data_IF_629220610861
#
_entry.id   IF_629220610861
#
_cell.length_a   1.000
_cell.length_b   1.000
_cell.length_c   1.000
_cell.angle_alpha   90.00
_cell.angle_beta   90.00
_cell.angle_gamma   90.00
#
_symmetry.space_group_name_H-M   'P 1'
#
loop_
_entity.id
_entity.type
_entity.pdbx_description
1 polymer ?
#
# COMPACT_ATOMS: atom_id res chain seq x y z
N UNK A 1 -5.48 -14.51 22.79
CA UNK A 1 -5.39 -13.63 21.67
C UNK A 1 -4.31 -13.61 21.08
N UNK A 2 -4.71 -14.46 20.14
CA UNK A 2 -2.91 -14.55 18.72
C UNK A 2 -2.70 -12.64 18.55
N UNK A 3 -1.51 -12.13 19.05
CA UNK A 3 -1.18 -10.96 18.54
C UNK A 3 -1.25 -10.69 17.03
N UNK A 4 -1.89 -10.27 16.63
CA UNK A 4 -1.92 -9.62 14.87
C UNK A 4 -0.75 -9.50 14.65
N UNK A 5 0.34 -9.05 15.00
CA UNK A 5 1.91 -8.72 14.79
C UNK A 5 2.73 -10.05 14.62
N UNK A 6 2.05 -10.94 14.86
CA UNK A 6 2.71 -12.47 14.67
C UNK A 6 2.00 -12.96 13.87
N UNK A 7 1.06 -12.45 13.57
CA UNK A 7 0.12 -13.26 11.93
C UNK A 7 0.88 -13.61 11.05
N UNK A 8 1.28 -15.13 11.00
CA UNK A 8 2.25 -15.41 9.97
C UNK A 8 1.25 -15.80 9.02
N UNK A 9 1.87 -16.41 7.63
CA UNK A 9 0.85 -16.94 6.67
C UNK A 9 1.39 -18.43 6.43
N UNK A 10 0.65 -19.23 6.49
CA UNK A 10 1.09 -20.82 6.39
C UNK A 10 1.25 -21.73 4.95
N UNK A 11 0.07 -21.52 4.13
CA UNK A 11 0.17 -20.88 2.69
C UNK A 11 0.52 -19.83 1.71
N UNK A 12 0.72 -20.51 0.81
CA UNK A 12 0.31 -19.00 -0.41
C UNK A 12 -1.16 -18.37 -0.13
N UNK A 13 -0.70 -17.05 -0.08
CA UNK A 13 -2.24 -16.70 -0.58
C UNK A 13 -2.29 -16.43 -2.18
N UNK A 14 -3.36 -16.78 -2.61
CA UNK A 14 -3.71 -17.30 -4.23
C UNK A 14 -4.40 -15.55 -4.25
N UNK A 15 -4.17 -15.60 -6.08
CA UNK A 15 -4.74 -14.32 -6.30
C UNK A 15 -6.28 -13.65 -5.98
N UNK A 16 -7.28 -15.07 -5.84
CA UNK A 16 -8.69 -14.97 -5.26
C UNK A 16 -9.20 -14.54 -3.90
N UNK A 17 -8.12 -15.34 -3.40
CA UNK A 17 -8.22 -14.74 -1.69
C UNK A 17 -7.45 -13.98 -1.91
N UNK A 18 -7.06 -12.94 -2.36
CA UNK A 18 -6.56 -11.73 -2.28
C UNK A 18 -7.51 -10.66 -2.57
N UNK A 19 -8.24 -11.09 -3.48
CA UNK A 19 -8.99 -9.92 -3.75
C UNK A 19 -10.46 -10.07 -2.94
N UNK A 20 -10.54 -10.85 -2.21
CA UNK A 20 -11.38 -11.88 -1.32
C UNK A 20 -11.15 -10.85 0.02
N UNK A 21 -9.99 -10.66 0.85
CA UNK A 21 -9.73 -10.32 1.72
C UNK A 21 -9.44 -8.42 1.49
N UNK A 22 -9.12 -8.00 0.30
CA UNK A 22 -9.10 -6.67 -0.05
C UNK A 22 -10.75 -5.91 0.12
N UNK A 23 -11.79 -7.07 -0.51
CA UNK A 23 -13.18 -6.48 -0.86
C UNK A 23 -13.60 -6.93 0.43
N UNK A 24 -13.35 -7.96 1.53
CA UNK A 24 -14.05 -7.68 2.82
C UNK A 24 -13.66 -6.85 3.68
N UNK A 25 -12.25 -6.57 3.48
CA UNK A 25 -11.99 -5.57 4.68
C UNK A 25 -10.55 -6.19 5.60
N UNK A 26 -10.62 -7.48 5.31
CA UNK A 26 -10.02 -8.69 6.40
C UNK A 26 -8.42 -8.31 5.99
N UNK A 27 -7.77 -7.31 5.85
CA UNK A 27 -6.67 -6.69 5.51
C UNK A 27 -5.10 -7.63 6.19
N UNK A 28 -5.64 -7.35 7.66
CA UNK A 28 -4.81 -8.93 8.76
C UNK A 28 -4.91 -10.11 7.88
N UNK A 29 -5.76 -10.73 7.15
CA UNK A 29 -5.21 -12.11 6.37
C UNK A 29 -4.53 -12.01 5.26
N UNK A 30 -3.74 -10.53 5.21
CA UNK A 30 -2.71 -10.38 4.14
C UNK A 30 -1.38 -10.65 4.70
N UNK A 31 -0.32 -11.75 4.74
CA UNK A 31 0.24 -11.84 5.42
C UNK A 31 1.33 -12.39 5.02
N UNK A 32 2.93 -12.46 5.83
CA UNK A 32 4.28 -12.89 5.50
C UNK A 32 4.13 -14.30 5.78
N UNK A 33 4.89 -14.64 5.13
CA UNK A 33 5.67 -16.16 5.57
C UNK A 33 6.27 -16.15 6.37
N UNK A 34 7.09 -17.10 7.41
CA UNK A 34 7.86 -17.26 8.44
C UNK A 34 9.24 -16.53 7.96
N UNK A 35 9.52 -17.07 7.03
CA UNK A 35 10.75 -16.60 6.57
C UNK A 35 10.50 -15.26 6.12
N UNK A 36 9.57 -14.86 5.43
CA UNK A 36 9.64 -13.20 5.21
C UNK A 36 9.01 -12.37 6.10
N UNK A 37 8.56 -12.64 7.13
CA UNK A 37 8.49 -12.15 8.54
C UNK A 37 9.82 -11.85 8.93
N UNK A 38 10.57 -13.13 9.45
CA UNK A 38 11.80 -13.34 9.92
C UNK A 38 12.93 -11.89 9.58
N UNK A 39 12.62 -12.21 7.86
CA UNK A 39 13.69 -11.14 7.22
C UNK A 39 13.07 -9.76 7.67
N UNK A 40 11.67 -9.57 8.17
CA UNK A 40 11.36 -8.46 8.44
C UNK A 40 11.37 -7.84 9.43
N UNK A 41 11.24 -8.72 10.79
CA UNK A 41 11.78 -8.40 12.22
C UNK A 41 13.39 -8.13 12.63
N UNK A 42 14.10 -8.77 11.62
CA UNK A 42 15.38 -8.50 11.74
C UNK A 42 15.54 -7.39 11.36
N UNK A 43 14.81 -6.82 10.05
CA UNK A 43 15.04 -5.71 9.14
C UNK A 43 14.82 -4.58 10.67
N UNK A 44 13.09 -4.89 11.03
CA UNK A 44 13.14 -4.21 12.02
C UNK A 44 13.94 -3.79 13.18
N UNK A 45 14.59 -4.27 13.58
CA UNK A 45 15.57 -4.44 15.03
C UNK A 45 16.35 -3.52 14.54
N UNK A 46 16.82 -3.33 13.24
CA UNK A 46 17.88 -2.52 13.43
C UNK A 46 17.13 -1.02 13.18
N UNK A 47 15.99 -0.92 13.23
CA UNK A 47 15.54 0.78 13.53
C UNK A 47 15.08 0.77 15.06
N UNK A 48 15.61 -0.06 16.11
CA UNK A 48 14.92 0.15 17.54
C UNK A 48 15.35 1.29 17.95
N UNK A 49 16.71 2.17 17.48
CA UNK A 49 16.82 3.11 17.68
C UNK A 49 17.03 3.58 16.58
N UNK A 50 16.55 3.77 15.44
CA UNK A 50 16.46 4.55 14.48
C UNK A 50 14.88 5.03 13.98
N UNK A 51 14.56 6.23 14.13
CA UNK A 51 12.82 6.76 13.45
C UNK A 51 13.24 6.12 12.16
N UNK A 52 12.27 5.09 12.06
CA UNK A 52 11.77 4.53 10.89
C UNK A 52 11.14 5.65 9.41
N UNK A 53 10.45 6.43 10.20
CA UNK A 53 9.49 7.98 9.56
C UNK A 53 11.02 8.12 8.90
N UNK A 54 11.77 8.51 9.83
CA UNK A 54 13.05 9.75 9.28
C UNK A 54 13.90 8.17 7.94
N UNK A 55 14.29 7.65 8.31
CA UNK A 55 14.88 6.67 7.01
C UNK A 55 14.12 5.92 5.95
N UNK A 56 12.75 5.82 6.00
CA UNK A 56 11.91 6.41 5.01
C UNK A 56 11.76 6.64 4.03
N UNK A 57 11.95 8.40 4.83
CA UNK A 57 11.87 9.60 4.52
C UNK A 57 13.21 10.15 3.33
N UNK A 58 14.67 9.13 3.96
CA UNK A 58 16.06 9.67 3.42
C UNK A 58 16.14 8.04 2.27
N UNK A 59 15.28 7.22 1.99
CA UNK A 59 15.24 6.22 1.08
C UNK A 59 14.18 7.10 0.08
N UNK A 60 13.12 7.74 0.19
CA UNK A 60 12.07 8.02 -0.71
C UNK A 60 12.94 9.64 -1.22
N UNK A 61 14.30 10.05 -0.67
CA UNK A 61 14.74 11.61 -0.66
C UNK A 61 14.03 12.74 -0.71
N UNK A 62 12.79 12.74 0.71
CA UNK A 62 12.11 13.31 0.66
C UNK A 62 12.44 14.10 2.60
N UNK A 63 11.77 15.10 2.70
CA UNK A 63 12.25 15.73 3.74
C UNK A 63 11.05 15.61 5.29
N UNK A 64 11.04 15.63 6.23
CA UNK A 64 10.20 15.68 7.03
C UNK A 64 9.27 17.28 6.89
N UNK A 65 10.24 18.29 7.37
CA UNK A 65 9.95 19.68 7.29
C UNK A 65 9.13 19.85 5.86
N UNK A 66 9.17 19.47 4.67
CA UNK A 66 8.81 19.66 3.50
C UNK A 66 7.43 19.21 3.31
N UNK A 67 7.58 17.71 4.12
CA UNK A 67 5.75 17.10 4.21
C UNK A 67 5.21 17.67 4.74
N UNK A 68 5.72 18.12 6.04
CA UNK A 68 5.16 18.82 7.07
C UNK A 68 3.62 20.72 6.47
N UNK A 69 4.75 21.30 5.97
CA UNK A 69 4.75 22.29 5.34
C UNK A 69 3.43 21.57 4.10
N UNK A 70 3.60 20.94 3.71
CA UNK A 70 2.70 20.43 2.47
C UNK A 70 1.76 20.00 3.06
N UNK A 71 1.63 19.03 4.20
CA UNK A 71 0.01 18.42 4.84
C UNK A 71 -0.54 19.75 5.85
N UNK A 72 0.22 20.09 6.56
CA UNK A 72 -0.37 20.95 7.69
C UNK A 72 -0.86 22.64 6.73
N UNK A 73 -0.14 22.90 5.81
CA UNK A 73 -0.47 24.19 5.27
C UNK A 73 -0.61 23.96 3.67
N UNK A 74 -0.27 23.55 2.65
CA UNK A 74 -0.96 23.64 1.35
C UNK A 74 -1.95 22.83 1.15
N UNK A 75 -1.89 21.30 1.73
CA UNK A 75 -3.18 20.37 1.47
C UNK A 75 -3.76 20.27 2.79
N UNK A 76 -4.03 21.18 3.67
CA UNK A 76 -4.42 21.23 4.70
C UNK A 76 -6.01 20.95 5.05
N UNK A 77 -6.77 20.18 4.30
CA UNK A 77 -8.20 19.93 4.55
C UNK A 77 -8.25 18.62 3.26
N UNK A 78 -9.30 17.69 3.46
CA UNK A 78 -9.34 16.25 2.51
C UNK A 78 -9.94 17.18 1.17
N UNK A 79 -10.61 17.80 0.96
CA UNK A 79 -11.05 18.13 -0.30
C UNK A 79 -9.40 18.86 -0.89
N UNK A 80 -8.65 19.71 -0.26
CA UNK A 80 -6.98 20.14 -0.67
C UNK A 80 -6.57 18.68 -1.03
N UNK A 81 -6.60 17.72 -0.69
CA UNK A 81 -5.35 16.62 -0.78
C UNK A 81 -6.01 15.83 -1.73
N UNK A 82 -7.83 15.81 -2.05
CA UNK A 82 -8.49 14.90 -2.82
C UNK A 82 -8.04 15.34 -4.01
N UNK A 83 -8.03 16.48 -4.22
CA UNK A 83 -7.85 17.68 -5.77
C UNK A 83 -6.11 17.93 -5.87
N UNK A 84 -5.39 17.55 -4.98
CA UNK A 84 -3.61 17.63 -5.18
C UNK A 84 -3.19 15.99 -5.31
N UNK A 85 -3.89 15.09 -4.47
CA UNK A 85 -3.31 13.66 -5.16
C UNK A 85 -3.19 13.03 -6.28
N UNK A 86 -1.98 12.73 -6.63
CA UNK A 86 -1.38 12.55 -7.92
C UNK A 86 -0.88 13.25 -9.07
N UNK A 87 -1.84 14.59 -8.84
CA UNK A 87 -1.40 15.57 -10.28
C UNK A 87 -0.23 15.93 -10.49
N UNK A 88 1.11 15.63 -9.47
CA UNK A 88 2.58 16.10 -9.42
C UNK A 88 2.98 14.74 -9.39
N UNK A 89 4.15 14.40 -10.59
CA UNK A 89 5.07 13.46 -10.16
C UNK A 89 5.83 13.58 -9.27
N UNK A 90 6.45 14.93 -8.75
CA UNK A 90 7.08 14.75 -7.41
C UNK A 90 6.70 14.45 -6.31
N UNK A 91 5.17 14.65 -6.17
CA UNK A 91 4.39 14.23 -4.87
C UNK A 91 4.54 12.55 -4.73
N UNK A 92 4.72 11.67 -5.76
CA UNK A 92 4.49 10.20 -5.20
C UNK A 92 5.72 9.46 -6.06
N UNK A 93 6.17 8.67 -5.22
CA UNK A 93 7.11 7.61 -5.96
C UNK A 93 7.03 5.93 -5.74
N UNK A 94 7.25 4.86 -6.71
CA UNK A 94 6.86 3.66 -6.71
C UNK A 94 8.46 3.04 -5.98
N UNK A 95 7.85 1.89 -5.47
CA UNK A 95 9.18 0.71 -4.91
C UNK A 95 8.28 -0.42 -4.80
N UNK A 96 9.31 -1.63 -5.20
CA UNK A 96 8.63 -2.93 -4.80
C UNK A 96 8.36 -3.00 -3.09
N UNK A 97 7.76 -3.27 -2.67
CA UNK A 97 7.74 -3.87 -0.99
C UNK A 97 9.43 -4.59 -1.08
N UNK A 98 10.12 -4.27 -0.09
CA UNK A 98 11.40 -5.26 0.01
C UNK A 98 10.91 -6.56 0.84
N UNK A 99 9.44 -6.21 1.54
CA UNK A 99 9.57 -7.35 2.49
C UNK A 99 7.90 -7.61 2.19
N UNK A 100 7.49 -8.39 0.92
CA UNK A 100 6.29 -8.20 0.37
C UNK A 100 5.56 -9.64 1.21
N UNK A 101 4.16 -9.79 0.86
CA UNK A 101 3.38 -10.41 1.73
C UNK A 101 3.92 -12.19 0.82
N UNK A 102 3.20 -13.26 1.56
CA UNK A 102 3.18 -14.26 0.90
C UNK A 102 2.21 -14.49 0.14
N UNK A 103 2.46 -13.91 -1.13
CA UNK A 103 1.66 -14.10 -2.84
C UNK A 103 2.15 -15.18 -3.41
N UNK A 104 1.04 -15.39 -4.10
CA UNK A 104 1.42 -16.60 -5.56
C UNK A 104 2.68 -16.08 -6.61
N UNK A 105 3.36 -17.25 -6.91
CA UNK A 105 4.76 -16.54 -7.78
C UNK A 105 4.15 -15.57 -8.80
N UNK A 106 2.82 -15.63 -9.89
CA UNK A 106 2.89 -14.71 -10.34
C UNK A 106 2.14 -13.13 -9.67
N UNK A 107 2.27 -12.77 -9.01
CA UNK A 107 1.78 -11.75 -7.72
C UNK A 107 2.53 -11.01 -7.52
N UNK A 108 3.02 -9.32 -7.46
CA UNK A 108 3.80 -8.38 -7.08
C UNK A 108 3.26 -7.48 -6.26
N UNK A 109 4.19 -7.23 -5.13
CA UNK A 109 3.66 -6.43 -4.04
C UNK A 109 4.23 -4.71 -4.44
N UNK A 110 3.30 -3.86 -4.56
CA UNK A 110 4.40 -2.36 -4.92
C UNK A 110 3.84 -1.43 -4.10
N UNK A 111 4.23 -0.61 -3.86
CA UNK A 111 3.94 0.75 -2.90
C UNK A 111 4.20 1.67 -3.66
N UNK A 112 2.77 2.68 -3.75
CA UNK A 112 2.82 4.04 -3.89
C UNK A 112 2.74 4.86 -2.64
N UNK A 113 3.98 5.23 -2.74
CA UNK A 113 4.42 6.41 -1.66
C UNK A 113 3.80 7.68 -1.96
N UNK A 114 3.21 8.42 -1.24
CA UNK A 114 2.52 9.51 -1.13
C UNK A 114 3.18 10.95 -0.24
N UNK A 115 4.00 12.09 -0.72
CA UNK A 115 4.12 12.91 -0.10
C UNK A 115 2.56 13.45 0.80
N UNK A 116 1.46 13.64 0.30
CA UNK A 116 0.05 13.77 0.38
C UNK A 116 -0.55 12.82 1.56
N UNK A 117 -1.20 13.21 2.53
CA UNK A 117 -1.70 12.44 3.46
C UNK A 117 -3.25 12.30 2.27
N UNK A 118 -3.29 10.71 2.55
CA UNK A 118 -4.31 10.21 1.31
C UNK A 118 -5.61 9.80 2.78
N UNK A 119 -6.44 10.83 2.60
CA UNK A 119 -7.94 10.43 3.68
C UNK A 119 -8.88 9.43 3.07
N UNK A 120 -8.06 8.06 3.36
CA UNK A 120 -8.61 7.25 2.37
C UNK A 120 -9.93 6.59 2.97
N UNK A 121 -10.07 6.45 4.66
CA UNK A 121 -10.86 6.27 5.29
C UNK A 121 -11.97 7.22 5.80
N UNK A 122 -13.25 7.36 6.12
CA UNK A 122 -13.82 8.31 6.60
C UNK A 122 -13.59 8.43 7.97
N UNK A 123 -13.07 7.45 8.67
CA UNK A 123 -12.64 7.78 9.56
C UNK A 123 -11.33 7.00 9.92
N UNK A 124 -10.27 7.56 10.87
CA UNK A 124 -8.67 6.85 11.50
C UNK A 124 -9.21 6.01 12.44
N UNK A 125 -10.11 5.29 12.24
CA UNK A 125 -10.75 3.99 13.69
C UNK A 125 -9.85 3.52 13.29
N UNK A 126 -9.20 3.14 14.25
CA UNK A 126 -8.14 1.75 14.79
C UNK A 126 -9.15 0.71 15.10
N UNK A 127 -8.40 -0.47 14.50
CA UNK A 127 -9.67 -1.49 14.00
C UNK A 127 -8.73 -2.40 15.35
N UNK A 128 -8.69 -1.87 16.83
CA UNK A 128 -8.30 -2.20 18.02
C UNK A 128 -9.66 -3.71 18.35
N UNK A 129 -10.93 -3.78 17.75
CA UNK A 129 -11.66 -4.32 18.02
C UNK A 129 -11.79 -5.72 16.79
N UNK A 130 -10.67 -5.58 16.07
CA UNK A 130 -10.87 -6.49 15.29
C UNK A 130 -10.46 -8.12 15.49
N UNK A 131 -11.01 -9.26 15.70
CA UNK A 131 -10.39 -10.38 16.12
C UNK A 131 -10.34 -11.10 15.13
N UNK A 132 -9.39 -11.97 14.59
CA UNK A 132 -9.53 -13.02 13.61
C UNK A 132 -10.63 -14.23 13.30
N UNK A 133 -11.44 -13.71 12.52
CA UNK A 133 -12.24 -14.84 12.30
C UNK A 133 -13.93 -14.44 13.01
N UNK A 134 -13.93 -12.62 13.60
CA UNK A 134 -14.68 -12.59 14.08
C UNK A 134 -15.90 -11.86 12.93
N UNK A 135 -17.03 -12.76 13.18
CA UNK A 135 -18.06 -11.72 11.64
C UNK A 135 -18.51 -11.00 12.28
N UNK A 136 -18.29 -10.53 13.53
CA UNK A 136 -19.14 -8.78 14.16
C UNK A 136 -17.82 -7.77 13.20
N UNK A 137 -16.62 -8.39 12.99
CA UNK A 137 -15.82 -7.55 12.43
C UNK A 137 -15.85 -5.97 11.40
N UNK A 138 -16.03 -4.73 11.96
CA UNK A 138 -16.14 -3.60 11.76
C UNK A 138 -14.62 -3.23 11.35
N UNK A 139 -15.00 -2.81 9.70
CA UNK A 139 -13.86 -2.32 8.62
C UNK A 139 -14.59 -0.73 8.55
N UNK A 140 -13.34 0.46 8.73
CA UNK A 140 -13.82 1.67 8.41
C UNK A 140 -14.16 1.53 6.61
N UNK A 141 -15.38 2.87 6.45
CA UNK A 141 -15.48 2.86 5.44
C UNK A 141 -14.64 3.82 4.34
N UNK A 142 -14.56 3.31 3.39
CA UNK A 142 -13.73 4.50 2.54
C UNK A 142 -14.18 6.03 2.22
N UNK A 143 -13.45 6.69 2.05
CA UNK A 143 -13.74 7.68 1.56
C UNK A 143 -13.73 7.81 0.00
N UNK A 144 -15.17 8.12 -0.73
CA UNK A 144 -15.57 7.74 -1.60
C UNK A 144 -14.73 8.70 -2.83
N UNK A 145 -15.01 9.90 -2.75
CA UNK A 145 -14.42 11.01 -3.09
C UNK A 145 -12.50 10.21 -3.41
N UNK A 146 -11.56 10.32 -2.47
CA UNK A 146 -10.25 9.46 -2.71
C UNK A 146 -10.31 7.74 -3.00
N UNK A 147 -11.33 7.99 -3.05
CA UNK A 147 -11.00 6.13 -3.35
C UNK A 147 -11.03 6.44 -5.54
N UNK A 148 -12.03 6.90 -5.39
CA UNK A 148 -12.34 7.61 -6.81
C UNK A 148 -11.18 7.85 -7.65
N UNK A 149 -10.26 8.93 -7.03
CA UNK A 149 -8.98 9.60 -7.43
C UNK A 149 -7.99 8.51 -7.74
N UNK A 150 -7.72 7.36 -6.94
CA UNK A 150 -7.07 6.79 -6.81
C UNK A 150 -7.28 5.83 -7.59
N UNK A 151 -8.55 4.87 -8.15
CA UNK A 151 -9.08 3.64 -8.91
C UNK A 151 -9.04 4.87 -10.66
N UNK A 152 -9.26 6.19 -10.81
CA UNK A 152 -8.72 6.79 -11.75
C UNK A 152 -7.31 6.71 -12.45
N UNK A 153 -6.36 6.92 -11.28
CA UNK A 153 -4.96 7.05 -11.12
C UNK A 153 -4.31 5.86 -11.68
N UNK A 154 -4.74 4.58 -10.84
CA UNK A 154 -4.54 3.18 -11.16
C UNK A 154 -5.01 3.17 -12.69
N UNK A 155 -6.05 3.12 -12.93
CA UNK A 155 -6.82 2.75 -14.20
C UNK A 155 -5.72 3.46 -15.18
N UNK A 156 -5.20 5.10 -15.47
CA UNK A 156 -4.43 5.05 -16.03
C UNK A 156 -3.05 5.02 -16.32
N UNK A 157 -2.24 4.49 -14.92
CA UNK A 157 -1.36 4.07 -14.78
C UNK A 157 -0.91 2.32 -15.31
N UNK A 158 -2.21 1.89 -14.91
CA UNK A 158 -1.98 0.11 -15.19
C UNK A 158 -2.69 0.20 -16.47
N UNK A 159 -3.91 0.64 -16.38
CA UNK A 159 -4.96 -0.64 -17.75
C UNK A 159 -4.85 0.63 -18.76
N UNK A 160 -4.87 1.70 -19.32
CA UNK A 160 -4.23 2.59 -20.00
C UNK A 160 -3.45 2.05 -20.58
N UNK A 161 -2.67 2.18 -20.17
CA UNK A 161 -0.94 1.80 -20.52
C UNK A 161 -0.13 0.37 -20.79
N UNK A 162 -0.61 -0.28 -20.02
CA UNK A 162 0.01 -1.92 -19.78
C UNK A 162 -1.25 -2.54 -20.31
N UNK A 163 -2.43 -2.30 -20.68
CA UNK A 163 -3.29 -3.12 -20.95
C UNK A 163 -3.67 -4.43 -19.40
N UNK A 164 -3.41 -4.07 -18.56
CA UNK A 164 -3.65 -4.82 -16.96
C UNK A 164 -5.22 -4.61 -16.48
N UNK A 165 -6.14 -5.48 -16.96
CA UNK A 165 -7.69 -4.96 -16.54
C UNK A 165 -7.61 -4.67 -14.81
N UNK A 166 -8.38 -4.43 -14.19
CA UNK A 166 -8.83 -4.44 -12.85
C UNK A 166 -9.24 -5.89 -12.39
N UNK A 167 -9.15 -6.77 -12.88
CA UNK A 167 -9.38 -8.21 -12.50
C UNK A 167 -7.94 -8.80 -12.49
N UNK A 168 -6.75 -8.29 -12.49
CA UNK A 168 -5.34 -8.90 -12.49
C UNK A 168 -4.74 -7.49 -11.30
N UNK A 169 -5.31 -6.44 -10.73
CA UNK A 169 -4.80 -5.38 -9.90
C UNK A 169 -5.86 -5.22 -9.01
N UNK A 170 -5.48 -4.59 -7.87
CA UNK A 170 -5.97 -4.49 -6.77
C UNK A 170 -5.32 -3.45 -6.02
N UNK A 171 -5.75 -2.93 -4.61
CA UNK A 171 -5.08 -2.26 -3.98
C UNK A 171 -5.70 -2.11 -2.48
N UNK A 172 -4.75 -1.64 -1.09
CA UNK A 172 -5.51 -1.25 -0.15
C UNK A 172 -4.26 0.00 0.36
N UNK A 173 -4.90 0.55 1.75
CA UNK A 173 -4.29 1.16 2.74
C UNK A 173 -4.38 0.34 3.94
N UNK A 174 -3.44 -0.25 4.06
CA UNK A 174 -3.21 -1.00 5.65
C UNK A 174 -4.13 -0.28 6.84
N UNK A 175 -4.85 -0.39 7.73
CA UNK A 175 -5.62 0.46 8.50
C UNK A 175 -4.11 0.52 9.50
N UNK A 176 -4.40 1.96 10.59
CA UNK A 176 -3.69 2.64 11.06
C UNK A 176 -3.01 1.32 12.25
N UNK A 177 -3.05 0.29 12.91
CA UNK A 177 -2.70 -0.15 13.79
C UNK A 177 -2.12 -1.55 12.38
N UNK A 178 -2.08 -1.61 11.60
CA UNK A 178 -1.69 -2.69 10.76
C UNK A 178 -0.42 -1.93 9.62
N UNK A 179 -0.52 -0.74 9.83
CA UNK A 179 0.65 0.30 9.50
C UNK A 179 1.91 -0.04 10.38
N UNK A 180 3.50 -0.31 9.20
CA UNK A 180 4.47 -0.24 9.96
C UNK A 180 5.02 1.43 9.64
N UNK A 181 4.74 2.21 9.43
CA UNK A 181 5.18 3.74 8.52
C UNK A 181 3.75 4.08 8.75
N UNK A 182 3.36 5.10 9.71
CA UNK A 182 1.93 6.21 10.01
C UNK A 182 2.67 7.42 9.18
N UNK A 183 4.16 7.76 9.50
CA UNK A 183 4.59 9.04 9.09
C UNK A 183 4.25 9.51 7.30
N UNK A 184 4.20 8.32 6.89
CA UNK A 184 4.39 8.62 4.82
C UNK A 184 2.93 7.95 4.74
N UNK A 185 2.02 8.39 4.03
CA UNK A 185 1.14 7.99 3.10
C UNK A 185 1.48 6.86 2.32
N UNK A 186 1.10 5.62 2.17
CA UNK A 186 1.67 4.78 1.06
C UNK A 186 0.53 3.70 0.77
N UNK A 187 0.14 3.61 -0.53
CA UNK A 187 -0.93 2.33 -1.31
C UNK A 187 -0.05 0.93 -1.96
N UNK A 188 -0.73 -0.10 -0.92
CA UNK A 188 -0.26 -1.03 -1.74
C UNK A 188 -0.91 -1.42 -2.88
N UNK A 189 -0.06 -1.65 -3.82
CA UNK A 189 -0.87 -2.20 -5.24
C UNK A 189 -0.06 -2.95 -5.69
N UNK A 190 -1.40 -4.31 -5.56
CA UNK A 190 -1.20 -5.54 -5.82
C UNK A 190 -1.17 -6.10 -7.01
N UNK A 191 -0.54 -6.70 -7.94
CA UNK A 191 -0.52 -7.01 -9.36
C UNK A 191 -0.39 -7.86 -9.56
N UNK A 192 -1.20 -8.92 -10.40
CA UNK A 192 -1.16 -10.41 -11.20
C UNK A 192 -0.75 -9.95 -12.38
N UNK A 193 0.46 -10.81 -12.41
CA UNK A 193 1.54 -10.90 -13.72
C UNK A 193 1.17 -11.11 -14.91
N UNK A 194 1.41 -10.16 -15.99
CA UNK A 194 0.57 -10.68 -17.25
C UNK A 194 1.47 -11.75 -17.61
N UNK A 195 1.05 -13.09 -18.49
CA UNK A 195 1.77 -14.09 -18.83
C UNK A 195 2.75 -14.20 -19.51
N UNK A 196 3.43 -12.88 -20.34
CA UNK A 196 5.00 -12.24 -21.13
C UNK A 196 5.76 -12.16 -19.76
N UNK A 197 5.68 -11.66 -18.51
CA UNK A 197 6.09 -11.44 -17.67
C UNK A 197 6.51 -12.53 -16.16
N UNK A 198 6.10 -13.93 -16.55
CA UNK A 198 5.79 -14.79 -15.32
C UNK A 198 6.97 -15.62 -15.41
N UNK A 199 7.53 -15.18 -13.81
CA UNK A 199 8.70 -15.10 -13.44
C UNK A 199 9.94 -14.00 -13.68
N UNK A 200 9.08 -13.12 -13.68
CA UNK A 200 10.03 -12.38 -14.56
C UNK A 200 10.00 -10.91 -13.58
N UNK A 201 9.95 -10.67 -12.47
CA UNK A 201 9.12 -9.66 -11.16
C UNK A 201 9.73 -8.39 -11.84
N UNK A 202 10.91 -8.54 -12.02
CA UNK A 202 12.47 -7.46 -11.82
C UNK A 202 12.00 -6.65 -13.04
N UNK A 203 12.05 -7.21 -14.48
CA UNK A 203 11.70 -6.73 -15.73
C UNK A 203 10.60 -5.52 -15.77
N UNK A 204 9.29 -6.58 -15.02
CA UNK A 204 8.31 -5.58 -15.41
C UNK A 204 7.99 -4.76 -14.11
N UNK A 205 8.58 -4.61 -13.31
CA UNK A 205 8.64 -3.40 -12.08
C UNK A 205 9.37 -2.64 -12.77
N UNK A 206 10.58 -2.39 -13.50
CA UNK A 206 11.42 -1.60 -14.23
C UNK A 206 10.35 -0.83 -15.29
N UNK A 207 9.60 -1.66 -16.37
CA UNK A 207 8.63 -1.29 -17.46
C UNK A 207 7.72 -0.49 -16.18
N UNK A 208 7.14 -1.05 -15.45
CA UNK A 208 5.89 0.25 -14.39
C UNK A 208 6.41 1.08 -13.99
N UNK A 209 7.37 1.52 -13.19
CA UNK A 209 8.27 2.48 -12.40
C UNK A 209 8.73 3.72 -13.93
N UNK A 210 9.11 2.85 -14.96
CA UNK A 210 9.65 3.92 -16.25
C UNK A 210 8.09 4.51 -16.56
N UNK A 211 7.16 4.34 -16.22
CA UNK A 211 5.45 4.71 -16.86
C UNK A 211 4.47 4.92 -16.13
N UNK A 212 4.95 4.96 -14.73
CA UNK A 212 4.15 5.94 -13.58
C UNK A 212 3.93 7.27 -13.80
N UNK A 213 2.97 7.98 -14.32
CA UNK A 213 2.49 9.32 -15.15
C UNK A 213 1.17 10.17 -14.11
N UNK A 214 1.53 11.02 -13.49
CA UNK A 214 0.67 12.02 -13.06
C UNK A 214 -1.05 11.51 -13.44
N UNK A 215 -1.88 11.96 -12.91
CA UNK A 215 -2.83 12.34 -13.64
C UNK A 215 -3.23 13.89 -14.01
N UNK A 216 -3.91 13.72 -15.45
CA UNK A 216 -3.93 15.11 -16.05
C UNK A 216 -4.72 16.09 -15.70
#
# INVERSE_FOLDING_TARGET
>A
MTNITNNIAKKVITWKEVKQYINSGELYMLRRSELQNTDYQIHKKKFVNVDMAQFMLDKLGWKSEELQKLNDIVYNTDEKRINGAFKDKSLFKLAVNDFPYYFEPDVIHVLIWSKIKLPIYKTDKKTSDVKIGDPNNNFPEFNKPMKKVIASFLKHTITDKYCITEENYCWFINYVNLQSIQAVSHIHLIIKLPAKYKGNHEAFFQELKGGFEPLP
#
